data_IF_708952910963
#
_entry.id   IF_708952910963
#
_cell.length_a   1.000
_cell.length_b   1.000
_cell.length_c   1.000
_cell.angle_alpha   90.00
_cell.angle_beta   90.00
_cell.angle_gamma   90.00
#
_symmetry.space_group_name_H-M   'P 1'
#
loop_
_entity.id
_entity.type
_entity.pdbx_description
1 polymer ?
#
# COMPACT_ATOMS: atom_id res chain seq x y z
N UNK A 1 -1.25 25.16 5.52
CA UNK A 1 -2.01 23.78 6.06
C UNK A 1 -1.35 23.42 7.34
N UNK A 2 -1.87 24.62 8.83
CA UNK A 2 -0.97 24.08 10.09
C UNK A 2 -2.31 23.27 10.63
N UNK A 3 -1.62 21.87 10.55
CA UNK A 3 -2.00 20.55 11.42
C UNK A 3 -1.51 20.60 13.03
N UNK A 4 -2.49 20.37 13.63
CA UNK A 4 -2.42 20.22 15.29
C UNK A 4 -2.02 18.93 15.03
N UNK A 5 -1.00 18.33 16.37
CA UNK A 5 -0.74 17.51 16.48
C UNK A 5 -1.80 15.90 16.73
N UNK A 6 -2.94 16.91 17.45
CA UNK A 6 -3.60 16.02 18.05
C UNK A 6 -4.74 15.49 16.61
N UNK A 7 -4.66 16.15 15.81
CA UNK A 7 -5.42 15.61 14.45
C UNK A 7 -4.20 14.42 13.92
N UNK A 8 -2.82 14.60 13.50
CA UNK A 8 -2.54 13.72 13.36
C UNK A 8 -2.45 11.99 14.11
N UNK A 9 -2.36 12.57 15.50
CA UNK A 9 -2.67 11.42 16.55
C UNK A 9 -3.96 10.55 16.63
N UNK A 10 -5.01 11.54 16.47
CA UNK A 10 -6.28 11.16 16.28
C UNK A 10 -6.32 10.61 14.62
N UNK A 11 -6.31 10.80 13.67
CA UNK A 11 -5.88 9.92 12.39
C UNK A 11 -5.26 8.95 12.60
N UNK A 12 -3.69 8.72 13.13
CA UNK A 12 -3.18 7.57 13.03
C UNK A 12 -4.04 6.48 13.73
N UNK A 13 -4.09 7.15 15.16
CA UNK A 13 -4.87 6.26 16.15
C UNK A 13 -6.34 5.91 15.91
N UNK A 14 -7.01 6.08 14.94
CA UNK A 14 -8.12 5.70 14.52
C UNK A 14 -8.23 4.87 13.31
N UNK A 15 -6.90 4.96 12.34
CA UNK A 15 -6.29 4.09 11.25
C UNK A 15 -5.92 2.97 11.70
N UNK A 16 -5.14 2.66 13.10
CA UNK A 16 -4.52 1.56 13.70
C UNK A 16 -5.55 1.07 14.59
N UNK A 17 -6.61 1.49 14.84
CA UNK A 17 -7.81 1.37 15.49
C UNK A 17 -8.38 0.40 14.32
N UNK A 18 -9.00 1.07 13.30
CA UNK A 18 -9.59 0.46 12.57
C UNK A 18 -9.27 -0.95 11.73
N UNK A 19 -7.43 -1.00 11.66
CA UNK A 19 -6.50 -2.14 11.38
C UNK A 19 -6.55 -3.17 12.07
N UNK A 20 -6.54 -2.78 13.86
CA UNK A 20 -6.60 -3.71 14.69
C UNK A 20 -7.89 -4.04 14.59
N UNK A 21 -8.99 -3.55 14.96
CA UNK A 21 -10.18 -4.23 14.72
C UNK A 21 -10.84 -5.07 13.06
N UNK A 22 -10.22 -4.96 12.20
CA UNK A 22 -10.20 -5.26 11.55
C UNK A 22 -9.40 -7.02 11.72
N UNK A 23 -8.01 -6.67 11.90
CA UNK A 23 -7.58 -7.87 12.57
C UNK A 23 -8.14 -9.14 13.31
N UNK A 24 -8.50 -8.55 14.76
CA UNK A 24 -9.29 -8.86 15.13
C UNK A 24 -10.64 -9.75 14.65
N UNK A 25 -11.33 -8.91 13.96
CA UNK A 25 -12.34 -9.30 13.48
C UNK A 25 -12.22 -10.79 12.51
N UNK A 26 -11.57 -10.69 11.65
CA UNK A 26 -10.50 -11.67 10.72
C UNK A 26 -10.06 -12.70 11.32
N UNK A 27 -9.62 -12.50 12.35
CA UNK A 27 -8.90 -14.21 13.30
C UNK A 27 -10.00 -14.53 13.96
N UNK A 28 -10.79 -14.14 14.10
CA UNK A 28 -12.11 -14.79 15.12
C UNK A 28 -13.34 -15.33 14.23
N UNK A 29 -13.12 -14.89 12.40
CA UNK A 29 -13.87 -15.66 11.19
C UNK A 29 -13.29 -15.99 10.39
N UNK A 30 -12.55 -16.91 9.72
CA UNK A 30 -11.74 -17.19 8.83
C UNK A 30 -13.07 -18.18 7.31
N UNK A 31 -13.57 -16.70 7.12
CA UNK A 31 -14.91 -17.15 6.02
C UNK A 31 -14.00 -17.07 4.46
N UNK A 32 -14.40 -16.99 3.49
CA UNK A 32 -14.46 -16.80 2.35
C UNK A 32 -15.66 -15.21 2.66
N UNK A 33 -14.92 -14.22 2.21
CA UNK A 33 -16.06 -13.17 1.94
C UNK A 33 -16.91 -13.28 0.61
N UNK A 34 -18.02 -12.96 0.56
CA UNK A 34 -18.62 -12.65 -0.85
C UNK A 34 -18.68 -11.77 -1.30
N UNK A 35 -18.97 -11.19 -2.65
CA UNK A 35 -19.23 -10.32 -3.45
C UNK A 35 -19.94 -8.97 -2.60
N UNK A 36 -20.86 -9.68 -2.30
CA UNK A 36 -22.10 -8.61 -1.90
C UNK A 36 -21.33 -8.10 -0.10
N UNK A 37 -20.72 -8.73 0.17
CA UNK A 37 -19.97 -8.30 1.76
C UNK A 37 -18.51 -7.28 1.05
N UNK A 38 -17.81 -7.80 0.30
CA UNK A 38 -17.00 -6.98 -0.35
C UNK A 38 -17.62 -5.61 -0.59
N UNK A 39 -18.57 -5.52 -1.85
CA UNK A 39 -19.24 -4.19 -1.86
C UNK A 39 -19.92 -3.14 -0.69
N UNK A 40 -20.04 -3.69 0.12
CA UNK A 40 -20.49 -3.13 1.00
C UNK A 40 -19.55 -2.16 1.87
N UNK A 41 -18.19 -3.27 2.08
CA UNK A 41 -16.98 -3.00 2.66
C UNK A 41 -16.27 -1.70 1.76
N UNK A 42 -16.34 -1.96 0.55
CA UNK A 42 -16.03 -0.58 -0.20
C UNK A 42 -16.67 0.56 -0.01
N UNK A 43 -18.06 0.21 -0.38
CA UNK A 43 -19.30 1.69 0.11
C UNK A 43 -18.90 2.31 1.27
N UNK A 44 -18.59 1.62 2.78
CA UNK A 44 -18.27 1.85 3.78
C UNK A 44 -17.21 3.26 4.07
N UNK A 45 -16.25 2.64 3.29
CA UNK A 45 -14.82 3.04 2.87
C UNK A 45 -14.50 4.14 2.43
N UNK A 46 -15.13 4.28 1.36
CA UNK A 46 -15.51 5.68 0.43
C UNK A 46 -16.26 6.73 1.14
N UNK A 47 -17.66 5.91 1.51
CA UNK A 47 -18.10 7.01 2.42
C UNK A 47 -17.62 7.62 3.72
N UNK A 48 -16.60 6.90 4.67
CA UNK A 48 -15.33 7.17 5.49
C UNK A 48 -14.52 8.43 5.10
N UNK A 49 -14.32 8.12 3.57
CA UNK A 49 -12.91 8.88 2.85
C UNK A 49 -14.15 10.16 2.54
N UNK A 50 -15.32 10.07 2.55
CA UNK A 50 -16.27 11.31 2.05
C UNK A 50 -16.59 12.33 3.26
N UNK A 51 -16.51 11.70 4.41
CA UNK A 51 -17.01 12.10 5.71
C UNK A 51 -15.64 12.74 5.98
N UNK A 52 -14.23 12.22 5.93
CA UNK A 52 -13.42 12.96 6.28
C UNK A 52 -13.14 14.32 5.46
N UNK A 53 -13.29 14.44 3.94
CA UNK A 53 -13.06 15.13 3.33
C UNK A 53 -14.21 16.24 3.45
N UNK A 54 -15.66 16.15 4.27
CA UNK A 54 -16.65 17.10 4.78
C UNK A 54 -15.58 17.37 5.91
N UNK A 55 -15.12 16.68 7.09
CA UNK A 55 -14.41 17.28 8.15
C UNK A 55 -13.33 18.61 7.63
N UNK A 56 -12.59 18.14 6.59
CA UNK A 56 -11.22 19.05 6.23
C UNK A 56 -12.23 20.31 4.88
N UNK A 57 -13.45 20.17 4.51
CA UNK A 57 -14.02 21.29 4.01
C UNK A 57 -14.29 22.11 5.59
N UNK A 58 -15.30 21.75 6.09
CA UNK A 58 -15.44 22.28 7.22
C UNK A 58 -14.30 23.23 8.24
N UNK A 59 -12.88 22.14 8.12
CA UNK A 59 -12.08 22.75 9.27
C UNK A 59 -10.88 23.52 8.88
N UNK A 60 -10.86 23.58 7.05
CA UNK A 60 -10.16 24.34 6.52
C UNK A 60 -10.30 24.83 5.45
N UNK A 61 -11.34 24.01 4.90
CA UNK A 61 -11.97 24.93 3.64
C UNK A 61 -12.06 24.22 2.50
N UNK A 62 -12.68 24.55 1.14
CA UNK A 62 -13.28 24.07 0.21
C UNK A 62 -11.76 23.66 -0.85
N UNK A 63 -11.10 24.60 -0.43
CA UNK A 63 -9.70 24.02 -1.33
C UNK A 63 -8.74 22.93 -0.94
N UNK A 64 -8.59 22.46 0.23
CA UNK A 64 -7.91 21.46 1.05
C UNK A 64 -8.64 20.45 1.01
N UNK A 65 -9.93 20.06 0.96
CA UNK A 65 -10.95 19.20 0.64
C UNK A 65 -11.14 18.70 -0.55
N UNK A 66 -11.10 19.93 -1.58
CA UNK A 66 -10.67 19.27 -3.00
C UNK A 66 -9.71 18.75 -3.77
N UNK A 67 -8.29 19.31 -2.73
CA UNK A 67 -7.17 18.78 -2.62
C UNK A 67 -6.80 17.32 -2.15
N UNK A 68 -7.78 17.13 -0.91
CA UNK A 68 -7.85 15.95 -0.36
C UNK A 68 -8.69 14.81 -1.35
N UNK A 69 -9.91 14.96 -1.83
CA UNK A 69 -10.65 14.51 -2.93
C UNK A 69 -10.05 13.73 -4.08
N UNK A 70 -9.30 14.98 -4.70
CA UNK A 70 -8.21 14.64 -5.62
C UNK A 70 -7.56 13.89 -5.33
N UNK A 71 -6.72 13.69 -4.18
CA UNK A 71 -5.31 13.02 -4.04
C UNK A 71 -5.54 11.56 -3.58
N UNK A 72 -7.21 11.49 -3.15
CA UNK A 72 -8.05 10.22 -2.39
C UNK A 72 -8.41 9.60 -3.96
N UNK A 73 -8.98 10.30 -5.01
CA UNK A 73 -9.03 9.68 -6.37
C UNK A 73 -7.68 9.02 -6.96
N UNK A 74 -7.05 9.73 -6.89
CA UNK A 74 -5.76 9.42 -7.65
C UNK A 74 -5.09 7.66 -6.99
N UNK A 75 -5.49 8.17 -5.45
CA UNK A 75 -4.42 7.13 -5.22
C UNK A 75 -5.30 5.91 -5.16
N UNK A 76 -6.83 6.13 -4.77
CA UNK A 76 -7.45 5.33 -5.08
C UNK A 76 -7.58 4.07 -6.78
N UNK A 77 -7.55 4.98 -7.46
CA UNK A 77 -7.31 4.60 -8.86
C UNK A 77 -5.57 3.93 -9.05
N UNK A 78 -4.92 4.60 -8.57
CA UNK A 78 -3.48 3.55 -8.94
C UNK A 78 -3.21 2.69 -7.83
N UNK A 79 -3.99 2.97 -6.94
CA UNK A 79 -3.88 1.81 -6.08
C UNK A 79 -4.84 0.37 -6.15
N UNK A 80 -5.85 0.68 -7.54
CA UNK A 80 -6.05 -0.76 -7.97
C UNK A 80 -5.80 -1.52 -8.77
N UNK A 81 -4.51 -0.89 -9.53
CA UNK A 81 -3.83 -1.38 -10.33
C UNK A 81 -2.56 -2.08 -9.49
N UNK A 82 -2.24 -1.65 -8.16
CA UNK A 82 -1.50 -2.24 -7.50
C UNK A 82 -2.39 -3.65 -6.86
N UNK A 83 -3.20 -4.01 -7.01
CA UNK A 83 -3.99 -5.05 -6.89
C UNK A 83 -3.68 -6.21 -7.51
N UNK A 84 -3.88 -5.68 -8.73
CA UNK A 84 -3.94 -7.10 -9.66
C UNK A 84 -2.33 -7.33 -10.02
N UNK A 85 -1.13 -6.59 -9.57
CA UNK A 85 0.27 -6.91 -9.19
C UNK A 85 0.01 -7.86 -8.09
N UNK A 86 -0.43 -7.59 -6.73
CA UNK A 86 -0.13 -8.24 -5.72
C UNK A 86 -1.10 -9.61 -6.56
N UNK A 87 -1.96 -9.81 -6.97
CA UNK A 87 -3.04 -11.35 -7.29
C UNK A 87 -1.93 -11.96 -7.90
N UNK A 88 -1.09 -11.45 -8.72
CA UNK A 88 0.09 -12.32 -9.39
C UNK A 88 1.09 -12.61 -8.84
N UNK A 89 1.75 -11.86 -8.34
CA UNK A 89 1.97 -12.13 -6.94
C UNK A 89 1.92 -13.60 -5.65
N UNK A 90 0.23 -13.17 -5.11
CA UNK A 90 0.19 -14.67 -4.41
C UNK A 90 -0.22 -15.95 -5.39
N UNK A 91 -0.25 -15.53 -6.31
CA UNK A 91 -0.37 -16.97 -7.64
C UNK A 91 0.84 -17.55 -7.99
N UNK A 92 1.79 -16.62 -8.29
CA UNK A 92 3.22 -17.05 -8.57
C UNK A 92 3.81 -17.79 -7.49
N UNK A 93 3.40 -17.42 -5.88
CA UNK A 93 3.92 -17.77 -4.94
C UNK A 93 2.79 -19.15 -4.09
N UNK A 94 1.63 -19.39 -5.12
CA UNK A 94 0.93 -20.38 -5.11
C UNK A 94 0.67 -20.12 -3.13
N UNK A 95 -0.04 -19.25 -2.78
CA UNK A 95 -0.06 -18.88 -1.11
C UNK A 95 -1.72 -19.77 -1.02
N UNK A 96 -1.96 -20.04 -0.40
CA UNK A 96 -3.02 -21.11 0.14
C UNK A 96 -4.17 -19.70 -0.05
N UNK A 97 -5.31 -20.33 0.23
CA UNK A 97 -6.80 -19.03 0.13
C UNK A 97 -7.10 -18.69 1.13
N UNK A 98 -6.69 -19.35 2.72
CA UNK A 98 -6.87 -19.63 3.56
C UNK A 98 -5.82 -18.10 4.45
N UNK A 99 -4.11 -18.16 3.66
CA UNK A 99 -3.52 -17.33 4.44
C UNK A 99 -3.63 -16.18 3.20
N UNK A 100 -4.15 -15.84 2.13
CA UNK A 100 -3.98 -14.84 0.85
C UNK A 100 -4.51 -12.83 1.88
N UNK A 101 -5.34 -13.67 2.50
CA UNK A 101 -5.95 -12.40 3.70
C UNK A 101 -5.07 -11.46 4.32
N UNK A 102 -4.35 -12.48 5.46
CA UNK A 102 -3.58 -11.97 6.50
C UNK A 102 -2.33 -11.68 5.74
N UNK A 103 -1.96 -12.04 4.51
CA UNK A 103 -0.78 -11.69 3.63
C UNK A 103 -0.83 -10.59 2.96
N UNK A 104 -1.87 -10.31 2.80
CA UNK A 104 -2.44 -8.73 2.48
C UNK A 104 -2.86 -7.67 3.52
N UNK A 105 -3.03 -7.90 4.54
CA UNK A 105 -3.21 -6.82 5.83
C UNK A 105 -1.68 -6.49 6.09
N UNK A 106 -0.77 -7.71 6.49
CA UNK A 106 0.48 -7.43 6.79
C UNK A 106 1.17 -6.78 5.85
N UNK A 107 1.18 -7.10 4.10
CA UNK A 107 1.23 -6.05 2.99
C UNK A 107 0.97 -4.44 3.01
N UNK A 108 -0.20 -4.43 3.45
CA UNK A 108 -1.04 -3.09 3.53
C UNK A 108 -0.36 -2.53 4.58
N UNK A 109 -0.18 -2.84 5.99
CA UNK A 109 1.00 -2.52 7.33
C UNK A 109 1.69 -1.73 6.79
N UNK A 110 2.69 -2.78 6.37
CA UNK A 110 4.08 -2.48 5.83
C UNK A 110 3.99 -1.56 4.67
N UNK A 111 3.13 -1.37 3.74
CA UNK A 111 2.78 -0.46 2.61
C UNK A 111 2.86 1.11 3.34
N UNK A 112 1.64 0.71 4.84
CA UNK A 112 1.40 2.33 4.84
C UNK A 112 2.36 3.12 5.65
N UNK A 113 3.69 2.14 6.27
CA UNK A 113 4.57 2.44 7.13
C UNK A 113 5.37 2.88 6.37
N UNK A 114 5.93 2.25 5.00
CA UNK A 114 6.94 2.84 3.91
C UNK A 114 6.19 3.99 3.31
N UNK A 115 5.03 4.41 2.76
CA UNK A 115 4.53 5.26 2.58
C UNK A 115 4.67 6.71 3.32
N UNK A 116 4.39 6.37 4.60
CA UNK A 116 4.81 7.14 5.29
C UNK A 116 5.30 8.09 5.93
N UNK A 117 7.02 6.73 5.77
CA UNK A 117 8.61 7.26 5.48
C UNK A 117 8.59 7.88 4.34
N UNK A 118 7.86 7.81 3.38
CA UNK A 118 8.84 8.41 2.16
C UNK A 118 7.61 9.57 1.64
N UNK A 119 6.60 9.58 1.77
CA UNK A 119 5.92 10.84 2.29
C UNK A 119 6.40 11.78 3.15
N UNK A 120 7.15 11.91 4.30
CA UNK A 120 7.74 12.62 5.10
C UNK A 120 8.92 13.24 4.50
N UNK A 121 9.98 12.36 4.17
CA UNK A 121 11.16 12.32 2.81
C UNK A 121 10.73 13.35 2.19
N UNK A 122 9.69 12.71 1.04
CA UNK A 122 9.37 13.95 -0.34
C UNK A 122 9.06 14.87 -0.09
N UNK A 123 7.94 15.22 1.20
CA UNK A 123 7.94 16.29 1.88
C UNK A 123 8.69 17.50 1.94
N UNK A 124 9.46 17.16 3.25
CA UNK A 124 10.56 17.39 3.27
C UNK A 124 11.76 17.92 2.21
N UNK A 125 11.97 16.81 1.07
CA UNK A 125 12.83 17.43 -0.03
C UNK A 125 11.98 17.93 -0.87
N UNK A 126 10.74 18.32 -1.39
CA UNK A 126 9.91 19.42 -2.27
C UNK A 126 10.38 20.76 -0.95
N UNK A 127 9.95 20.99 0.15
CA UNK A 127 9.89 21.83 1.14
C UNK A 127 11.63 23.18 0.91
N UNK A 128 12.25 22.08 0.92
CA UNK A 128 13.72 22.70 0.62
C UNK A 128 14.34 23.06 -0.76
N UNK A 129 13.80 22.44 -1.63
CA UNK A 129 14.16 22.42 -3.09
C UNK A 129 13.30 22.44 -3.98
N UNK A 130 12.49 23.40 -5.05
CA UNK A 130 11.68 23.55 -5.74
C UNK A 130 11.92 22.40 -6.98
N UNK A 131 13.48 22.31 -7.27
CA UNK A 131 13.66 21.84 -8.12
C UNK A 131 13.35 19.91 -8.31
N UNK A 132 13.53 19.57 -6.97
CA UNK A 132 12.76 18.06 -6.61
C UNK A 132 11.47 17.85 -7.60
N UNK A 133 10.62 18.68 -7.75
CA UNK A 133 9.46 18.33 -8.16
C UNK A 133 9.66 18.51 -9.82
N UNK A 134 10.56 19.34 -10.16
CA UNK A 134 10.99 18.63 -12.00
C UNK A 134 11.85 17.38 -11.64
N UNK A 135 12.63 16.75 -10.97
CA UNK A 135 13.15 15.26 -10.72
C UNK A 135 12.00 14.48 -10.49
N UNK A 136 10.86 14.75 -10.26
CA UNK A 136 10.19 13.88 -9.84
C UNK A 136 9.37 13.53 -10.83
N UNK A 137 8.80 14.35 -11.57
CA UNK A 137 8.50 14.91 -12.74
C UNK A 137 9.56 13.96 -13.86
N UNK A 138 10.46 13.94 -14.22
CA UNK A 138 11.31 13.53 -14.65
C UNK A 138 11.68 11.89 -15.18
N UNK A 139 11.45 11.48 -13.39
CA UNK A 139 11.49 10.25 -13.41
C UNK A 139 10.02 10.02 -13.81
N UNK A 140 8.90 10.23 -12.92
CA UNK A 140 7.88 9.63 -13.83
C UNK A 140 7.74 9.65 -15.42
N UNK A 141 8.29 10.65 -16.17
CA UNK A 141 8.61 10.34 -17.52
C UNK A 141 9.46 9.19 -17.89
N UNK A 142 10.67 9.20 -17.29
CA UNK A 142 11.45 7.58 -17.45
C UNK A 142 10.62 6.55 -17.34
N UNK A 143 9.68 6.54 -16.44
CA UNK A 143 9.02 5.49 -15.95
C UNK A 143 7.87 4.79 -17.23
N UNK A 144 7.40 5.96 -17.76
CA UNK A 144 6.42 5.71 -18.79
C UNK A 144 7.02 5.80 -19.89
N UNK A 145 8.39 6.25 -20.38
CA UNK A 145 8.81 6.02 -22.05
C UNK A 145 9.32 4.48 -21.60
N UNK A 146 9.79 3.78 -20.15
CA UNK A 146 10.47 2.81 -19.95
C UNK A 146 9.15 1.39 -19.89
N UNK A 147 8.71 1.88 -19.84
CA UNK A 147 7.14 0.70 -19.63
C UNK A 147 6.68 1.02 -21.09
N UNK A 148 6.54 1.86 -21.79
CA UNK A 148 6.05 2.08 -23.21
C UNK A 148 7.18 1.37 -24.33
N UNK A 149 8.30 1.25 -23.78
CA UNK A 149 9.44 0.48 -25.15
C UNK A 149 9.16 -1.07 -24.49
N UNK A 150 9.13 -1.46 -23.16
CA UNK A 150 8.66 -3.00 -23.21
C UNK A 150 7.56 -3.30 -23.23
N UNK A 151 7.08 -2.92 -23.90
CA UNK A 151 5.73 -3.45 -24.71
C UNK A 151 6.17 -4.41 -25.95
N UNK A 152 6.65 -5.60 -25.69
CA UNK A 152 6.90 -6.92 -26.28
C UNK A 152 7.84 -7.70 -25.45
N UNK A 153 7.99 -7.56 -24.27
CA UNK A 153 8.96 -8.64 -23.71
C UNK A 153 8.21 -9.09 -22.34
N UNK A 154 8.22 -10.35 -22.81
CA UNK A 154 7.26 -10.57 -21.47
C UNK A 154 8.08 -10.19 -20.08
N UNK A 155 7.20 -9.85 -19.21
CA UNK A 155 7.46 -9.61 -18.04
C UNK A 155 8.20 -10.64 -16.76
N UNK A 156 9.22 -10.90 -17.09
CA UNK A 156 10.00 -12.06 -15.78
C UNK A 156 9.15 -12.11 -14.55
N UNK A 157 8.01 -13.37 -15.30
CA UNK A 157 7.47 -13.69 -13.85
C UNK A 157 7.93 -14.21 -12.54
N UNK A 158 9.37 -14.46 -12.78
CA UNK A 158 10.28 -14.60 -11.39
C UNK A 158 10.52 -13.79 -10.85
N UNK A 159 9.88 -12.78 -10.46
CA UNK A 159 9.77 -12.18 -8.85
C UNK A 159 11.15 -11.45 -8.77
N UNK A 160 11.15 -10.27 -8.17
CA UNK A 160 11.88 -8.91 -7.54
C UNK A 160 13.04 -9.61 -7.40
N UNK A 161 14.34 -8.97 -7.88
CA UNK A 161 15.99 -8.82 -7.79
C UNK A 161 15.98 -8.98 -6.05
N UNK A 162 14.92 -8.18 -5.63
CA UNK A 162 15.48 -8.98 -3.84
C UNK A 162 15.01 -10.02 -3.40
N UNK A 163 14.30 -10.55 -3.86
CA UNK A 163 13.58 -12.21 -3.74
C UNK A 163 14.48 -13.22 -4.01
N UNK A 164 15.29 -13.06 -5.50
CA UNK A 164 16.53 -14.23 -5.96
C UNK A 164 17.95 -13.34 -4.74
N UNK A 165 17.56 -12.18 -4.63
CA UNK A 165 18.97 -12.03 -3.39
C UNK A 165 18.79 -12.57 -2.45
N UNK A 166 17.61 -12.86 -2.10
CA UNK A 166 17.24 -13.38 -0.53
C UNK A 166 17.56 -14.92 -0.47
N UNK A 167 17.29 -15.67 -0.99
CA UNK A 167 17.32 -16.75 -1.48
C UNK A 167 18.57 -17.05 -2.09
N UNK A 168 19.12 -16.38 -2.46
CA UNK A 168 20.42 -16.82 -2.95
C UNK A 168 21.67 -16.48 -1.06
N UNK A 169 21.13 -15.45 -0.05
CA UNK A 169 21.71 -15.10 0.55
C UNK A 169 21.16 -16.24 2.31
N UNK A 170 20.05 -16.61 2.38
CA UNK A 170 19.00 -17.02 3.69
C UNK A 170 18.93 -18.34 2.91
N UNK A 171 18.78 -19.57 4.27
CA UNK A 171 17.74 -20.68 3.94
C UNK A 171 16.51 -20.57 3.45
N UNK A 172 15.93 -20.69 2.40
CA UNK A 172 14.62 -20.66 2.08
C UNK A 172 14.15 -22.48 2.34
N UNK A 173 13.10 -22.47 3.24
CA UNK A 173 11.97 -23.78 2.90
C UNK A 173 10.71 -23.59 1.83
N UNK A 174 10.88 -24.64 0.77
CA UNK A 174 9.44 -24.88 -0.01
C UNK A 174 8.27 -25.05 0.50
N UNK A 175 8.03 -25.04 1.83
CA UNK A 175 6.63 -25.69 2.67
C UNK A 175 6.14 -25.22 3.05
N UNK A 176 4.57 -24.07 2.96
CA UNK A 176 3.90 -23.61 4.04
C UNK A 176 3.75 -24.38 5.42
N UNK A 177 4.36 -23.30 6.29
CA UNK A 177 4.29 -23.70 7.75
C UNK A 177 3.37 -22.69 8.61
N UNK A 178 2.80 -22.64 8.03
CA UNK A 178 0.89 -21.38 7.98
C UNK A 178 1.45 -20.09 8.25
N UNK A 179 1.59 -19.96 9.17
CA UNK A 179 1.55 -18.24 8.95
C UNK A 179 2.86 -17.53 9.68
N UNK A 180 3.55 -18.94 10.05
CA UNK A 180 5.28 -19.09 10.90
C UNK A 180 6.05 -18.04 9.42
N UNK A 181 6.80 -17.16 10.04
CA UNK A 181 7.49 -16.25 8.73
C UNK A 181 9.21 -16.93 8.56
N UNK A 182 9.02 -17.51 10.20
CA UNK A 182 10.64 -18.38 9.91
C UNK A 182 10.26 -19.97 10.49
N UNK A 183 11.01 -20.56 10.12
CA UNK A 183 11.12 -22.14 10.72
C UNK A 183 12.29 -22.62 10.92
N UNK A 184 12.22 -23.66 12.06
CA UNK A 184 13.98 -24.10 12.23
C UNK A 184 13.46 -25.66 11.89
N UNK A 185 14.88 -25.74 10.96
CA UNK A 185 14.83 -27.11 9.97
C UNK A 185 16.24 -27.32 10.13
N UNK A 186 16.21 -28.62 10.78
CA UNK A 186 17.79 -29.32 10.97
C UNK A 186 18.74 -28.19 11.41
N UNK A 187 18.50 -28.01 12.06
CA UNK A 187 19.23 -26.77 13.57
C UNK A 187 19.00 -25.00 12.71
N UNK A 188 19.16 -25.07 11.49
CA UNK A 188 19.04 -23.74 10.70
C UNK A 188 17.78 -23.27 10.73
N UNK A 189 17.70 -21.73 11.06
CA UNK A 189 16.95 -20.57 10.59
C UNK A 189 16.42 -21.02 9.36
N UNK A 190 15.14 -21.17 8.38
CA UNK A 190 14.81 -21.20 7.41
C UNK A 190 13.32 -20.00 7.27
N UNK A 191 14.06 -18.94 6.26
CA UNK A 191 13.26 -18.53 5.86
C UNK A 191 11.71 -19.26 4.87
N UNK A 192 10.55 -18.88 5.37
CA UNK A 192 9.51 -19.53 4.94
C UNK A 192 9.12 -18.72 3.55
N UNK A 193 8.21 -19.40 3.23
CA UNK A 193 7.90 -18.76 1.21
C UNK A 193 6.21 -17.35 1.92
N UNK A 194 5.84 -17.62 2.81
CA UNK A 194 5.09 -16.80 3.81
C UNK A 194 5.92 -15.27 3.94
N UNK A 195 7.20 -15.41 4.51
CA UNK A 195 8.07 -14.30 4.39
C UNK A 195 8.55 -13.44 3.19
N UNK A 196 8.74 -14.44 2.21
CA UNK A 196 9.11 -14.07 0.73
C UNK A 196 7.98 -13.48 0.08
N UNK A 197 6.70 -13.66 0.29
CA UNK A 197 5.38 -13.31 -0.57
C UNK A 197 5.68 -11.44 0.17
N UNK A 198 5.25 -11.76 1.41
CA UNK A 198 5.32 -10.06 2.22
C UNK A 198 6.49 -9.50 1.70
N UNK A 199 7.65 -9.75 1.68
CA UNK A 199 8.83 -9.26 1.46
C UNK A 199 8.39 -9.13 -0.09
N UNK A 200 7.88 -9.37 -1.05
CA UNK A 200 7.73 -9.43 -2.46
C UNK A 200 6.43 -8.26 -2.34
N UNK A 201 5.42 -8.04 -1.63
CA UNK A 201 4.13 -7.36 -1.61
C UNK A 201 4.76 -6.11 -1.43
N UNK A 202 5.13 -5.92 0.11
CA UNK A 202 5.99 -4.42 0.63
C UNK A 202 7.03 -4.18 -0.53
N UNK A 203 7.88 -4.82 -1.50
CA UNK A 203 8.74 -4.17 -2.18
C UNK A 203 8.08 -3.39 -3.38
N UNK A 204 7.16 -4.47 -3.90
CA UNK A 204 6.25 -3.97 -5.68
C UNK A 204 5.75 -2.54 -4.98
N UNK A 205 4.80 -2.70 -3.52
CA UNK A 205 4.44 -1.14 -3.33
C UNK A 205 5.18 -0.50 -3.00
N UNK A 206 6.65 -0.25 -2.43
CA UNK A 206 7.56 0.66 -2.72
C UNK A 206 7.89 0.73 -3.80
N UNK A 207 7.81 0.41 -5.04
CA UNK A 207 7.75 0.15 -6.68
C UNK A 207 6.57 1.33 -6.83
N UNK A 208 5.48 0.81 -6.73
CA UNK A 208 4.02 1.59 -6.56
C UNK A 208 4.08 2.96 -5.91
N UNK A 209 5.03 3.36 -4.94
CA UNK A 209 4.97 4.75 -4.01
C UNK A 209 5.86 5.58 -5.17
N UNK A 210 6.99 4.71 -5.87
CA UNK A 210 8.27 5.80 -6.95
C UNK A 210 7.24 6.61 -8.06
N UNK A 211 5.53 6.29 -8.40
CA UNK A 211 4.96 7.21 -8.82
C UNK A 211 3.38 7.49 -8.79
N UNK A 212 3.35 7.04 -7.90
CA UNK A 212 1.91 7.76 -6.78
C UNK A 212 2.39 8.87 -5.88
N UNK A 213 3.47 8.64 -5.38
CA UNK A 213 4.01 9.82 -4.42
C UNK A 213 4.18 11.25 -5.12
N UNK A 214 4.83 11.29 -6.02
CA UNK A 214 5.22 12.49 -7.16
C UNK A 214 3.75 13.09 -7.57
N UNK A 215 2.92 11.83 -8.08
CA UNK A 215 1.62 12.19 -8.71
C UNK A 215 0.53 12.90 -7.55
N UNK A 216 0.75 12.57 -6.60
CA UNK A 216 -0.22 13.65 -5.08
C UNK A 216 0.52 14.60 -4.68
N UNK A 217 1.85 14.36 -4.66
CA UNK A 217 2.65 16.20 -4.52
C UNK A 217 2.13 16.81 -5.42
N UNK A 218 1.76 16.64 -6.91
CA UNK A 218 1.93 17.19 -7.68
C UNK A 218 -0.02 17.88 -7.59
N UNK A 219 -0.79 17.24 -6.98
CA UNK A 219 -1.86 17.75 -6.47
C UNK A 219 -1.72 18.82 -5.27
N UNK A 220 -0.92 18.29 -4.05
CA UNK A 220 -0.51 18.94 -3.01
C UNK A 220 0.12 19.32 -2.33
N UNK A 221 0.98 20.04 -1.35
CA UNK A 221 2.08 19.71 -0.85
C UNK A 221 1.83 19.56 0.80
N UNK A 222 0.70 19.59 0.51
CA UNK A 222 0.53 19.54 2.45
C UNK A 222 0.73 17.81 2.79
N UNK A 223 1.77 17.39 3.18
CA UNK A 223 1.78 15.59 3.53
C UNK A 223 0.69 15.31 4.52
N UNK A 224 -0.15 16.11 5.21
CA UNK A 224 -1.40 15.36 6.19
C UNK A 224 -2.02 14.68 4.97
N UNK A 225 -2.33 15.46 4.04
CA UNK A 225 -3.26 15.38 2.56
C UNK A 225 -2.71 14.52 1.70
N UNK A 226 -1.60 13.84 1.74
CA UNK A 226 -1.35 12.52 1.08
C UNK A 226 -1.02 11.80 1.85
N UNK A 227 -1.07 11.75 2.72
CA UNK A 227 -0.83 10.37 3.90
C UNK A 227 -2.24 9.96 4.22
N UNK A 228 -3.49 10.94 4.65
CA UNK A 228 -4.64 10.50 4.40
C UNK A 228 -5.26 9.62 3.20
N UNK A 229 -4.79 10.64 2.23
CA UNK A 229 -5.66 10.05 1.36
C UNK A 229 -5.15 8.70 0.63
N UNK A 230 -3.63 8.63 0.83
CA UNK A 230 -3.51 7.25 0.42
C UNK A 230 -3.87 6.22 1.38
N UNK A 231 -3.72 6.23 2.75
CA UNK A 231 -4.61 5.68 3.86
C UNK A 231 -5.97 5.21 3.31
N UNK A 232 -6.64 6.41 3.38
CA UNK A 232 -8.01 6.04 2.96
C UNK A 232 -8.36 5.01 1.62
N UNK A 233 -7.49 5.30 0.71
CA UNK A 233 -7.76 4.62 -1.10
C UNK A 233 -7.30 3.08 -0.40
N UNK A 234 -5.49 2.45 0.55
CA UNK A 234 -5.43 2.01 0.68
C UNK A 234 -6.21 0.89 1.31
N UNK A 235 -7.11 1.30 2.63
CA UNK A 235 -8.04 0.77 3.57
C UNK A 235 -9.33 -0.01 3.02
N UNK A 236 -9.88 0.93 1.74
CA UNK A 236 -11.16 0.58 0.64
C UNK A 236 -10.68 -0.60 -0.40
N UNK A 237 -9.26 -0.46 -0.40
CA UNK A 237 -9.32 -1.26 -1.68
C UNK A 237 -8.60 -3.39 -1.30
N UNK A 238 -8.64 -3.42 0.27
CA UNK A 238 -8.40 -4.74 0.79
C UNK A 238 -9.66 -5.71 0.27
N UNK A 239 -11.04 -4.62 0.07
CA UNK A 239 -11.97 -5.32 0.08
C UNK A 239 -12.70 -5.82 -1.35
N UNK A 240 -11.71 -5.27 -2.14
CA UNK A 240 -11.99 -5.86 -3.55
C UNK A 240 -11.11 -7.12 -3.81
N UNK A 241 -10.25 -8.19 -2.97
CA UNK A 241 -9.66 -9.19 -3.18
C UNK A 241 -10.29 -10.34 -2.97
N UNK A 242 -11.97 -10.20 -2.81
CA UNK A 242 -12.93 -10.80 -2.10
C UNK A 242 -14.31 -10.98 -3.16
#
# INVERSE_FOLDING_TARGET
MNVPTWMWIATIGGLVGIIALDLVLVDSRPHVFGPREATRWVIFYIALALVFAAFIFWYFGATYAGQFLAGYITEYSLSVDNLFVFMVILSAFAVPAEHRHRVLLVGIVIALILRGILIIIGAEAIARFAGTFFLFGALLLYTAVKVWRSHGEEPDPEGNALIRWLEKRVPTTREYHGTRLTVRLDGKRHVTPMLLVMLAIGTTDLLFAVDSIPAVFGLTKEAYLVFTANAFALMGLRQLFF
#
